data_IF_309180866248
#
_entry.id   IF_309180866248
#
_cell.length_a   1.000
_cell.length_b   1.000
_cell.length_c   1.000
_cell.angle_alpha   90.00
_cell.angle_beta   90.00
_cell.angle_gamma   90.00
#
_symmetry.space_group_name_H-M   'P 1'
#
loop_
_entity.id
_entity.type
_entity.pdbx_description
1 polymer ?
#
# COMPACT_ATOMS: atom_id res chain seq x y z
N UNK A 1 -14.06 -10.60 -1.66
CA UNK A 1 -12.35 -10.45 -1.68
C UNK A 1 -12.45 -9.12 -0.72
N UNK A 2 -12.48 -8.61 0.39
CA UNK A 2 -12.01 -7.20 1.21
C UNK A 2 -10.79 -7.07 1.23
N UNK A 3 -10.29 -5.92 0.71
CA UNK A 3 -9.12 -5.57 0.98
C UNK A 3 -9.01 -4.70 2.07
N UNK A 4 -8.72 -4.30 3.44
CA UNK A 4 -8.23 -3.41 4.10
C UNK A 4 -7.13 -3.27 4.64
N UNK A 5 -6.95 -2.04 4.40
CA UNK A 5 -5.72 -1.30 5.19
C UNK A 5 -5.75 -1.09 6.35
N UNK A 6 -5.17 -1.32 7.19
CA UNK A 6 -4.59 -1.50 8.66
C UNK A 6 -3.75 -0.81 8.97
N UNK A 7 -4.14 0.29 9.99
CA UNK A 7 -3.29 1.36 10.80
C UNK A 7 -2.40 0.52 11.68
N UNK A 8 -1.36 0.86 12.12
CA UNK A 8 -0.27 0.05 13.00
C UNK A 8 -0.30 1.39 13.92
N UNK A 9 -0.18 0.84 14.81
CA UNK A 9 -0.79 2.22 15.94
C UNK A 9 0.63 2.96 16.61
N UNK A 10 1.19 2.19 16.05
CA UNK A 10 2.67 2.79 16.45
C UNK A 10 3.26 3.74 15.50
N UNK A 11 3.22 3.25 14.39
CA UNK A 11 3.45 3.86 12.96
C UNK A 11 2.45 5.28 12.73
N UNK A 12 1.46 4.88 13.08
CA UNK A 12 0.90 5.86 13.07
C UNK A 12 0.73 7.30 13.74
N UNK A 13 1.04 7.17 15.16
CA UNK A 13 1.53 8.04 16.32
C UNK A 13 3.30 8.45 15.44
N UNK A 14 3.73 7.84 14.66
CA UNK A 14 5.03 8.60 14.49
C UNK A 14 5.47 9.64 13.35
N UNK A 15 3.86 9.06 12.78
CA UNK A 15 3.54 9.67 11.04
C UNK A 15 2.92 11.28 11.45
N UNK A 16 2.28 11.90 12.92
CA UNK A 16 2.07 12.46 13.26
C UNK A 16 2.87 14.17 12.99
N UNK A 17 2.18 15.22 12.33
CA UNK A 17 0.68 15.24 12.88
C UNK A 17 0.01 14.42 11.40
N UNK A 18 0.67 14.32 10.38
CA UNK A 18 0.11 14.05 9.12
C UNK A 18 -1.24 13.27 8.96
N UNK A 19 -1.01 11.62 10.02
CA UNK A 19 -1.87 11.09 10.48
C UNK A 19 -2.95 11.58 11.33
N UNK A 20 -2.84 12.51 11.81
CA UNK A 20 -3.89 13.14 12.80
C UNK A 20 -5.66 13.37 12.26
N UNK A 21 -5.36 13.89 10.71
CA UNK A 21 -6.89 13.50 10.10
C UNK A 21 -7.32 12.90 9.09
N UNK A 22 -6.38 11.55 8.98
CA UNK A 22 -6.39 10.73 7.67
C UNK A 22 -5.78 9.43 8.21
N UNK A 23 -6.05 8.08 7.81
CA UNK A 23 -5.20 7.02 7.92
C UNK A 23 -4.23 6.97 7.13
N UNK A 24 -3.05 5.96 7.86
CA UNK A 24 -1.56 6.35 7.25
C UNK A 24 -1.69 5.93 5.55
N UNK A 25 -2.68 5.21 4.98
CA UNK A 25 -3.21 5.02 3.59
C UNK A 25 -3.36 5.69 2.90
N UNK A 26 -4.08 7.11 3.27
CA UNK A 26 -4.44 7.94 2.57
C UNK A 26 -3.16 9.23 2.60
N UNK A 27 -1.74 8.68 3.22
CA UNK A 27 -0.55 9.38 2.70
C UNK A 27 -0.51 9.54 1.22
N UNK A 28 0.16 10.64 0.47
CA UNK A 28 0.38 10.56 -0.80
C UNK A 28 1.98 10.47 -0.66
N UNK A 29 2.77 9.42 -1.30
CA UNK A 29 4.08 9.27 -1.98
C UNK A 29 4.01 8.32 -2.97
N UNK A 30 5.40 9.39 -4.05
CA UNK A 30 4.55 8.87 -5.52
C UNK A 30 3.86 10.29 -6.29
N UNK A 31 2.85 9.87 -6.82
CA UNK A 31 1.69 10.16 -7.90
C UNK A 31 0.44 9.88 -7.10
N UNK A 32 0.81 8.91 -6.69
CA UNK A 32 -0.35 7.79 -5.66
C UNK A 32 -0.35 8.03 -4.33
N UNK A 33 -1.71 7.55 -3.58
CA UNK A 33 -1.54 7.55 -2.67
C UNK A 33 -1.27 5.84 -2.02
N UNK A 34 -0.93 5.78 -0.90
CA UNK A 34 -0.87 4.31 -0.34
C UNK A 34 -2.24 3.29 -1.17
N UNK A 35 -3.23 3.80 -0.63
CA UNK A 35 -4.32 3.03 -0.76
C UNK A 35 -4.29 3.50 -2.16
N UNK A 36 -4.67 4.00 -2.87
CA UNK A 36 -4.44 4.10 -4.81
C UNK A 36 -3.91 3.20 -5.46
N UNK A 37 -2.63 2.76 -4.88
CA UNK A 37 -1.48 2.04 -5.41
C UNK A 37 -2.47 0.81 -4.63
N UNK A 38 -2.53 -0.05 -3.65
CA UNK A 38 -3.18 -1.37 -3.76
C UNK A 38 -4.43 -0.85 -4.30
N UNK A 39 -5.41 -0.45 -4.52
CA UNK A 39 -6.54 -0.41 -5.04
C UNK A 39 -6.61 -0.68 -6.85
N UNK A 40 -4.97 -0.13 -7.62
CA UNK A 40 -4.61 -0.22 -8.42
C UNK A 40 -4.27 -1.90 -8.83
N UNK A 41 -3.44 -2.46 -7.82
CA UNK A 41 -2.75 -3.51 -8.12
C UNK A 41 -4.29 -4.93 -7.48
N UNK A 42 -5.11 -4.71 -6.86
CA UNK A 42 -6.31 -5.64 -6.97
C UNK A 42 -7.73 -5.66 -7.61
N UNK A 43 -7.72 -4.17 -7.78
CA UNK A 43 -9.04 -3.47 -9.17
C UNK A 43 -10.36 -3.85 -7.99
N UNK A 44 -10.01 -3.71 -6.62
CA UNK A 44 -11.04 -3.18 -5.98
C UNK A 44 -10.99 -2.03 -4.50
N UNK A 45 -12.08 -1.49 -4.59
CA UNK A 45 -11.76 -0.56 -2.94
C UNK A 45 -11.58 -1.08 -1.97
N UNK A 46 -10.61 -0.24 -1.75
CA UNK A 46 -9.92 -0.75 0.08
C UNK A 46 -10.65 -0.27 1.04
N UNK A 47 -11.27 -0.78 2.20
CA UNK A 47 -11.77 -0.14 3.56
C UNK A 47 -10.77 -0.35 4.30
N UNK A 48 -10.83 0.73 5.45
CA UNK A 48 -10.13 1.19 6.39
C UNK A 48 -9.94 0.79 7.89
N UNK A 49 -9.44 0.16 8.52
CA UNK A 49 -8.88 0.02 9.82
C UNK A 49 -7.59 0.66 10.43
N UNK A 50 -8.52 2.00 11.38
CA UNK A 50 -8.15 2.98 11.37
C UNK A 50 -8.27 3.46 13.11
N UNK A 51 -7.98 4.73 13.40
CA UNK A 51 -8.90 5.28 14.77
C UNK A 51 -9.80 5.70 14.82
N UNK A 52 -11.00 5.13 15.82
CA UNK A 52 -12.05 5.36 15.95
C UNK A 52 -13.03 6.70 15.29
N UNK A 53 -11.83 8.14 15.47
CA UNK A 53 -12.65 8.82 15.52
C UNK A 53 -12.12 9.95 13.81
N UNK A 54 -11.78 8.49 13.16
CA UNK A 54 -11.41 8.40 11.73
C UNK A 54 -12.38 7.90 10.86
N UNK A 55 -12.98 6.69 11.35
CA UNK A 55 -13.74 5.74 10.85
C UNK A 55 -14.95 6.57 10.33
N UNK A 56 -15.82 7.46 10.83
CA UNK A 56 -16.87 8.64 10.15
C UNK A 56 -16.47 8.85 9.28
N UNK A 57 -15.25 9.24 8.44
CA UNK A 57 -14.63 9.50 6.86
C UNK A 57 -14.32 8.45 6.38
N UNK A 58 -13.58 7.82 7.22
CA UNK A 58 -12.65 6.48 6.58
C UNK A 58 -13.16 5.23 6.96
N UNK A 59 -14.19 4.89 6.16
CA UNK A 59 -15.00 3.83 6.89
C UNK A 59 -14.83 2.24 6.89
N UNK A 60 -14.68 1.41 7.62
CA UNK A 60 -14.63 0.05 7.56
C UNK A 60 -15.75 -0.47 7.02
N UNK A 61 -15.38 -0.65 5.70
CA UNK A 61 -16.61 -0.87 5.00
C UNK A 61 -16.59 -2.66 4.36
N UNK A 62 -15.77 -3.56 5.17
CA UNK A 62 -15.91 -4.84 4.70
C UNK A 62 -17.31 -5.83 4.79
N UNK A 63 -17.34 -6.72 4.17
CA UNK A 63 -18.27 -7.32 4.40
C UNK A 63 -18.06 -9.09 4.76
N UNK A 64 -18.95 -9.40 5.27
CA UNK A 64 -18.61 -11.37 5.80
C UNK A 64 -17.90 -11.58 4.38
N UNK A 65 -16.86 -12.88 4.46
CA UNK A 65 -16.65 -13.34 3.37
C UNK A 65 -14.48 -13.11 3.67
N UNK A 66 -14.09 -13.46 3.01
CA UNK A 66 -12.56 -13.21 2.26
C UNK A 66 -12.28 -11.95 2.67
N UNK A 67 -11.33 -11.96 3.53
CA UNK A 67 -10.75 -10.25 3.76
C UNK A 67 -9.19 -11.02 3.59
N UNK A 68 -8.69 -9.87 2.77
CA UNK A 68 -6.86 -9.22 2.93
C UNK A 68 -6.61 -8.46 3.41
N UNK A 69 -6.18 -8.63 4.95
CA UNK A 69 -5.64 -7.09 5.64
C UNK A 69 -4.01 -7.30 5.33
N UNK A 70 -3.76 -5.99 5.03
CA UNK A 70 -2.38 -5.44 4.30
C UNK A 70 -2.17 -3.84 5.23
N UNK A 71 -0.68 -4.03 5.83
CA UNK A 71 -0.43 -3.19 7.10
C UNK A 71 -0.50 -1.55 5.92
N UNK A 72 -1.23 -0.74 6.32
CA UNK A 72 -0.98 0.58 5.55
C UNK A 72 -0.40 1.41 5.46
N UNK A 73 0.53 1.10 5.96
CA UNK A 73 2.43 2.15 5.67
C UNK A 73 3.26 1.38 4.89
N UNK A 74 2.75 -0.18 3.94
CA UNK A 74 3.24 -0.58 2.96
C UNK A 74 3.05 0.05 1.21
N UNK A 75 4.38 0.65 1.38
CA UNK A 75 4.37 0.84 -0.29
C UNK A 75 4.21 -0.61 -0.90
N UNK A 76 2.94 -0.90 -2.33
CA UNK A 76 3.33 -2.35 -2.65
C UNK A 76 4.38 -2.12 -4.06
N UNK A 77 4.99 -3.13 -4.21
CA UNK A 77 5.79 -3.77 -5.61
C UNK A 77 5.13 -5.24 -6.31
N UNK A 78 5.59 -5.19 -7.51
CA UNK A 78 4.61 -6.09 -8.21
C UNK A 78 4.94 -7.86 -7.23
N UNK A 79 6.36 -7.74 -7.04
CA UNK A 79 6.65 -8.84 -6.25
C UNK A 79 6.11 -9.45 -5.23
N UNK A 80 6.03 -8.21 -4.32
CA UNK A 80 5.24 -8.53 -3.23
C UNK A 80 3.47 -9.10 -3.23
N UNK A 81 2.81 -7.82 -4.54
CA UNK A 81 1.43 -8.22 -4.50
C UNK A 81 1.55 -9.57 -5.48
N UNK A 82 2.67 -10.32 -6.15
CA UNK A 82 2.34 -11.55 -6.74
C UNK A 82 2.33 -12.75 -5.55
N UNK A 83 3.20 -12.47 -4.65
CA UNK A 83 3.35 -13.47 -2.77
C UNK A 83 2.19 -13.15 -2.59
N UNK A 84 1.59 -12.35 -2.41
CA UNK A 84 0.35 -11.85 -1.16
C UNK A 84 -0.79 -12.15 -2.28
N UNK A 85 -1.09 -12.52 -3.02
CA UNK A 85 -1.86 -13.00 -4.22
C UNK A 85 -1.94 -14.47 -4.26
N UNK A 86 -1.13 -15.33 -3.41
CA UNK A 86 -0.98 -16.41 -3.52
C UNK A 86 -0.85 -17.15 -1.93
N UNK A 87 -1.36 -15.88 -1.23
CA UNK A 87 -1.58 -16.24 0.40
C UNK A 87 -2.99 -17.05 0.41
N UNK A 88 -3.08 -18.49 0.87
CA UNK A 88 -4.04 -19.12 1.53
C UNK A 88 -4.89 -18.60 2.81
N UNK A 89 -6.40 -18.77 3.09
CA UNK A 89 -6.60 -18.36 4.28
C UNK A 89 -6.28 -19.41 5.75
N UNK A 90 -5.78 -18.04 6.27
CA UNK A 90 -5.11 -18.26 7.62
C UNK A 90 -3.52 -18.52 7.44
N UNK A 91 -3.03 -17.50 6.34
CA UNK A 91 -1.49 -17.17 5.96
C UNK A 91 -1.10 -16.00 6.12
N UNK A 92 -0.37 -15.63 6.64
CA UNK A 92 0.11 -14.04 6.30
C UNK A 92 1.52 -14.11 5.80
N UNK A 93 2.08 -12.68 5.20
CA UNK A 93 3.71 -12.39 5.33
C UNK A 93 4.13 -11.15 6.66
N UNK A 94 5.17 -11.80 7.11
CA UNK A 94 6.32 -10.81 7.89
C UNK A 94 6.94 -10.42 7.65
N UNK A 95 7.50 -9.44 8.14
CA UNK A 95 9.26 -8.73 8.03
C UNK A 95 9.65 -8.52 9.53
N UNK A 96 10.70 -8.64 10.07
CA UNK A 96 11.47 -8.18 10.76
C UNK A 96 10.56 -7.88 12.54
N UNK A 97 9.37 -8.98 12.45
CA UNK A 97 8.41 -8.77 13.50
C UNK A 97 7.15 -8.12 13.51
N UNK A 98 7.28 -7.67 12.08
CA UNK A 98 5.76 -6.45 11.65
C UNK A 98 4.97 -7.21 10.75
N UNK A 99 3.95 -7.43 10.92
CA UNK A 99 2.66 -8.10 9.97
C UNK A 99 2.98 -6.70 8.24
N UNK A 100 2.86 -7.52 7.50
CA UNK A 100 2.40 -7.19 6.29
C UNK A 100 1.49 -7.63 5.39
N UNK A 101 1.31 -8.66 5.44
CA UNK A 101 -0.21 -8.59 5.17
C UNK A 101 -0.56 -9.83 5.60
N UNK A 102 -1.70 -10.23 5.68
CA UNK A 102 -2.66 -11.69 6.45
C UNK A 102 -3.71 -12.16 5.79
N UNK A 103 -4.25 -13.01 5.20
CA UNK A 103 -5.45 -13.74 4.52
C UNK A 103 -6.31 -14.34 5.43
N UNK A 104 -7.44 -13.89 5.73
CA UNK A 104 -8.52 -14.17 6.79
C UNK A 104 -10.00 -14.51 6.08
N UNK A 105 -10.86 -15.69 6.94
CA UNK A 105 -12.34 -16.22 6.25
C UNK A 105 -13.30 -14.82 6.47
N UNK A 106 -12.77 -13.91 7.62
CA UNK A 106 -13.63 -13.35 8.38
C UNK A 106 -12.88 -11.82 8.54
N UNK A 107 -14.20 -10.74 8.63
CA UNK A 107 -13.64 -9.36 8.95
C UNK A 107 -12.54 -9.30 10.49
N UNK A 108 -13.28 -9.84 11.85
CA UNK A 108 -12.75 -10.19 12.78
C UNK A 108 -10.63 -10.34 12.58
N UNK A 109 -10.15 -9.42 12.84
CA UNK A 109 -8.77 -9.21 12.92
C UNK A 109 -7.89 -9.13 14.19
N UNK A 110 -7.01 -10.43 14.25
CA UNK A 110 -6.26 -10.41 15.52
C UNK A 110 -4.62 -9.66 14.76
N UNK A 111 -4.63 -8.78 15.37
CA UNK A 111 -2.49 -8.46 14.46
C UNK A 111 -1.81 -9.97 15.02
N UNK A 112 -1.59 -10.28 16.35
CA UNK A 112 -0.88 -11.03 17.25
C UNK A 112 -1.28 -12.40 16.38
N UNK A 113 -2.41 -13.33 16.26
CA UNK A 113 -2.46 -14.33 16.21
C UNK A 113 -2.13 -14.65 14.50
N UNK A 114 -2.44 -13.36 13.73
CA UNK A 114 -2.02 -13.22 12.35
C UNK A 114 -0.53 -12.67 11.96
N UNK A 115 0.11 -12.53 12.88
CA UNK A 115 1.56 -12.49 12.95
C UNK A 115 2.42 -13.99 13.29
N UNK A 116 1.42 -14.51 14.32
CA UNK A 116 2.16 -15.76 14.26
C UNK A 116 2.02 -17.34 13.52
N UNK A 117 0.58 -16.57 12.39
CA UNK A 117 1.05 -17.82 11.97
C UNK A 117 1.56 -17.09 10.49
N UNK A 118 2.41 -16.15 10.16
CA UNK A 118 2.84 -15.33 9.38
C UNK A 118 3.94 -15.81 8.72
N UNK A 119 4.37 -16.20 7.66
CA UNK A 119 5.82 -16.74 7.01
C UNK A 119 7.09 -15.03 6.84
N UNK A 120 8.25 -15.20 7.47
CA UNK A 120 8.66 -14.40 6.97
C UNK A 120 9.18 -14.09 5.70
N UNK A 121 9.21 -12.61 5.21
CA UNK A 121 9.21 -11.65 3.94
C UNK A 121 10.63 -11.62 3.65
N UNK A 122 11.99 -12.25 2.73
CA UNK A 122 13.02 -12.25 2.82
C UNK A 122 13.40 -10.88 1.98
N UNK A 123 12.60 -10.32 0.90
CA UNK A 123 13.12 -9.42 0.15
C UNK A 123 12.95 -7.89 1.04
N UNK A 124 13.55 -6.54 0.87
CA UNK A 124 13.50 -5.44 1.21
C UNK A 124 12.09 -5.06 0.91
N UNK A 125 10.91 -4.24 1.79
CA UNK A 125 9.98 -3.88 1.27
C UNK A 125 10.32 -2.14 1.71
N UNK A 126 9.54 -1.31 1.11
CA UNK A 126 9.21 -0.14 1.20
C UNK A 126 8.05 0.07 2.22
N UNK A 127 8.67 0.32 3.32
CA UNK A 127 7.66 0.29 4.69
C UNK A 127 7.50 2.34 4.81
N UNK A 128 6.78 3.12 5.35
CA UNK A 128 6.71 4.21 6.03
C UNK A 128 6.73 4.57 6.92
N UNK A 129 8.14 4.89 8.22
CA UNK A 129 7.48 4.02 9.47
C UNK A 129 7.59 6.25 9.82
N UNK A 130 8.41 6.97 9.29
CA UNK A 130 8.46 8.49 10.54
C UNK A 130 8.35 9.29 9.00
N UNK A 131 8.01 10.64 9.58
CA UNK A 131 7.52 11.57 8.64
C UNK A 131 8.52 11.92 7.42
N UNK A 132 9.80 11.89 7.60
CA UNK A 132 11.16 12.18 7.03
C UNK A 132 11.02 10.69 5.59
N UNK A 133 10.75 9.52 5.74
CA UNK A 133 10.32 8.66 5.04
C UNK A 133 9.80 8.97 3.61
N UNK A 134 8.66 9.69 4.00
CA UNK A 134 7.60 10.18 2.94
C UNK A 134 8.59 10.97 1.84
N UNK A 135 9.56 11.61 2.06
CA UNK A 135 10.77 12.35 1.01
C UNK A 135 11.51 11.26 0.94
N UNK A 136 12.04 10.79 1.41
CA UNK A 136 13.39 9.67 0.95
C UNK A 136 13.25 8.56 0.08
N UNK A 137 11.64 8.12 0.54
CA UNK A 137 11.73 6.83 -0.50
C UNK A 137 10.40 7.46 -1.15
N UNK A 138 10.26 8.78 -1.47
CA UNK A 138 9.34 9.52 -2.71
C UNK A 138 9.91 8.98 -3.86
N UNK A 139 11.32 9.09 -3.99
CA UNK A 139 11.57 8.62 -5.64
C UNK A 139 11.23 7.23 -6.34
N UNK A 140 11.73 6.83 -5.42
CA UNK A 140 11.55 5.23 -5.45
C UNK A 140 10.11 4.70 -6.12
N UNK A 141 8.99 5.02 -4.98
CA UNK A 141 7.39 5.49 -5.17
C UNK A 141 7.02 6.17 -6.26
N UNK A 142 7.55 6.94 -7.02
CA UNK A 142 7.20 7.63 -8.06
C UNK A 142 7.64 6.61 -9.36
N UNK A 143 9.05 5.66 -9.10
CA UNK A 143 9.20 5.01 -10.06
C UNK A 143 8.40 3.50 -10.58
N UNK A 144 7.63 3.16 -8.96
CA UNK A 144 6.55 1.92 -8.97
C UNK A 144 5.23 2.71 -9.22
N UNK A 145 4.95 3.84 -9.60
CA UNK A 145 3.39 4.20 -9.73
C UNK A 145 3.85 4.85 -10.86
N UNK A 146 4.90 5.31 -11.77
CA UNK A 146 4.85 5.61 -13.30
C UNK A 146 4.59 4.13 -13.99
N UNK A 147 5.86 3.03 -13.67
CA UNK A 147 5.66 1.93 -14.22
C UNK A 147 4.23 1.23 -13.85
N UNK A 148 3.19 0.85 -13.05
CA UNK A 148 1.80 0.75 -12.66
C UNK A 148 1.15 1.28 -13.56
N UNK A 149 1.14 3.07 -13.64
CA UNK A 149 -0.01 3.53 -14.55
C UNK A 149 0.06 3.61 -15.88
N UNK A 150 1.65 3.71 -16.39
CA UNK A 150 2.06 3.55 -18.02
C UNK A 150 1.47 2.27 -18.66
N UNK A 151 2.13 0.81 -17.70
CA UNK A 151 1.77 -0.14 -17.91
C UNK A 151 0.64 -0.71 -18.94
N UNK A 152 0.79 -1.38 -20.25
CA UNK A 152 -0.31 -1.52 -20.93
C UNK A 152 -1.04 -0.28 -21.94
N UNK A 153 -0.30 0.63 -21.46
CA UNK A 153 -0.41 1.98 -22.19
C UNK A 153 0.55 2.29 -22.88
N UNK A 154 0.37 3.05 -24.63
CA UNK A 154 1.22 3.84 -25.19
C UNK A 154 1.01 5.31 -25.42
N UNK A 155 2.42 5.81 -24.64
CA UNK A 155 2.52 7.47 -24.82
C UNK A 155 2.19 8.11 -25.91
N UNK A 156 1.36 9.19 -25.77
CA UNK A 156 1.36 10.31 -27.03
C UNK A 156 2.78 10.38 -27.89
N UNK A 157 3.36 10.59 -29.03
CA UNK A 157 4.58 10.89 -29.35
C UNK A 157 5.04 12.76 -28.97
N UNK A 158 6.23 12.79 -28.88
CA UNK A 158 6.84 14.21 -28.19
C UNK A 158 6.62 15.01 -29.30
N UNK A 159 6.07 16.14 -29.57
CA UNK A 159 6.47 16.71 -30.32
C UNK A 159 7.83 17.45 -31.29
N UNK A 160 7.68 17.45 -32.14
CA UNK A 160 9.34 17.90 -32.53
C UNK A 160 9.70 19.25 -32.15
N UNK A 161 8.80 19.96 -31.23
CA UNK A 161 9.36 21.65 -31.21
C UNK A 161 9.97 21.51 -29.88
N UNK A 162 10.14 20.41 -28.84
CA UNK A 162 10.54 20.34 -27.63
C UNK A 162 11.90 19.85 -27.60
N UNK A 163 12.64 20.46 -27.10
CA UNK A 163 14.10 19.90 -26.24
C UNK A 163 14.08 18.79 -25.07
N UNK A 164 14.18 17.29 -25.74
CA UNK A 164 14.20 16.62 -24.30
C UNK A 164 15.94 16.46 -23.78
N UNK A 165 15.82 16.61 -22.25
CA UNK A 165 17.25 16.75 -21.63
C UNK A 165 16.80 15.06 -20.27
N UNK A 166 17.69 14.29 -20.38
CA UNK A 166 17.54 13.05 -19.83
C UNK A 166 16.54 12.00 -20.50
N UNK A 167 16.31 10.83 -19.91
CA UNK A 167 15.48 9.84 -20.30
C UNK A 167 14.35 9.66 -20.77
N UNK A 168 14.57 10.05 -22.55
CA UNK A 168 12.99 10.06 -22.84
C UNK A 168 11.65 8.85 -22.29
N UNK A 169 12.28 7.55 -22.14
CA UNK A 169 11.45 6.76 -21.79
C UNK A 169 10.72 7.02 -20.52
N UNK A 170 11.00 7.84 -19.70
CA UNK A 170 10.54 8.42 -18.39
C UNK A 170 9.78 8.97 -18.81
N UNK A 171 9.10 9.73 -19.68
CA UNK A 171 8.16 10.67 -20.29
C UNK A 171 7.09 10.19 -20.94
N UNK A 172 5.92 10.35 -20.45
CA UNK A 172 4.14 9.90 -20.63
C UNK A 172 3.40 10.81 -21.00
N UNK A 173 3.14 10.89 -21.85
CA UNK A 173 1.82 11.81 -22.14
C UNK A 173 0.51 10.79 -22.94
#
# INVERSE_FOLDING_TARGET
>A
MNLILFDDKKVWQQLLPLTYTRPISEIRIGILSIREKWEKHFKIKASYQTESYLSQKFPFAATKGDCLFVNASLIPDDKLVAKIKKLKVGQGLKQNGKLIAYKSETINFNANTALQNSEEHANPLILIEHVWDIFKKNGEAIQLDFVLLTKGRKSQALSKSNTIIGKRNLIFL
#
